data_IF_780317802353
#
_entry.id   IF_780317802353
#
_cell.length_a   1.000
_cell.length_b   1.000
_cell.length_c   1.000
_cell.angle_alpha   90.00
_cell.angle_beta   90.00
_cell.angle_gamma   90.00
#
_symmetry.space_group_name_H-M   'P 1'
#
loop_
_entity.id
_entity.type
_entity.pdbx_description
1 polymer ?
#
# COMPACT_ATOMS: atom_id res chain seq x y z
N UNK A 1 -13.99 -23.31 -57.49
CA UNK A 1 -13.30 -23.67 -56.00
C UNK A 1 -12.72 -23.40 -54.94
N UNK A 2 -13.05 -22.89 -54.17
CA UNK A 2 -12.06 -23.11 -53.11
C UNK A 2 -12.33 -23.65 -51.61
N UNK A 3 -11.33 -24.37 -51.35
CA UNK A 3 -11.36 -25.34 -50.07
C UNK A 3 -9.74 -24.99 -49.60
N UNK A 4 -9.25 -24.42 -48.32
CA UNK A 4 -7.88 -24.61 -47.95
C UNK A 4 -7.03 -25.37 -46.97
N UNK A 5 -5.49 -25.42 -47.30
CA UNK A 5 -4.92 -26.26 -46.88
C UNK A 5 -4.05 -26.15 -45.76
N UNK A 6 -4.24 -25.77 -44.44
CA UNK A 6 -3.32 -25.85 -43.21
C UNK A 6 -1.92 -25.29 -43.75
N UNK A 7 -1.41 -24.26 -43.56
CA UNK A 7 -0.49 -23.81 -43.06
C UNK A 7 -0.29 -23.40 -41.53
N UNK A 8 0.33 -24.51 -40.77
CA UNK A 8 0.78 -24.56 -39.36
C UNK A 8 2.40 -24.09 -39.47
N UNK A 9 2.97 -23.81 -38.99
CA UNK A 9 3.64 -23.68 -38.20
C UNK A 9 3.96 -22.46 -37.54
N UNK A 10 4.04 -22.48 -36.19
CA UNK A 10 4.02 -22.17 -35.18
C UNK A 10 5.43 -21.72 -34.84
N UNK A 11 5.42 -20.41 -35.22
CA UNK A 11 6.62 -19.63 -34.43
C UNK A 11 6.50 -19.01 -32.74
N UNK A 12 6.44 -19.61 -31.75
CA UNK A 12 6.24 -19.18 -30.70
C UNK A 12 7.84 -18.64 -30.32
N UNK A 13 8.00 -17.40 -30.09
CA UNK A 13 9.18 -17.02 -29.92
C UNK A 13 8.88 -15.17 -29.51
N UNK A 14 8.85 -14.43 -28.26
CA UNK A 14 8.62 -13.40 -27.56
C UNK A 14 7.87 -13.08 -27.16
N UNK A 15 6.61 -13.55 -26.10
CA UNK A 15 5.85 -12.34 -25.14
C UNK A 15 6.53 -13.23 -23.92
N UNK A 16 7.94 -12.54 -23.76
CA UNK A 16 8.72 -12.69 -22.70
C UNK A 16 7.77 -11.56 -21.94
N UNK A 17 6.83 -12.14 -20.74
CA UNK A 17 6.35 -11.00 -20.32
C UNK A 17 7.03 -10.66 -18.65
N UNK A 18 7.86 -9.74 -19.27
CA UNK A 18 8.48 -9.29 -17.76
C UNK A 18 7.31 -9.42 -16.70
N UNK A 19 6.55 -9.71 -16.39
CA UNK A 19 5.71 -9.99 -14.76
C UNK A 19 7.02 -9.22 -13.97
N UNK A 20 6.69 -7.74 -14.60
CA UNK A 20 7.70 -6.69 -13.11
C UNK A 20 6.81 -7.31 -12.00
N UNK A 21 7.37 -8.34 -11.25
CA UNK A 21 7.61 -8.60 -9.69
C UNK A 21 8.47 -7.19 -9.37
N UNK A 22 7.98 -6.94 -8.23
CA UNK A 22 8.42 -5.86 -7.43
C UNK A 22 9.15 -4.73 -8.21
N UNK A 23 8.46 -3.57 -8.30
CA UNK A 23 9.08 -2.26 -7.99
C UNK A 23 8.95 -2.45 -6.13
N UNK A 24 10.03 -1.83 -5.89
CA UNK A 24 10.65 -2.06 -4.56
C UNK A 24 10.12 -0.94 -3.57
N UNK A 25 8.95 -1.58 -2.93
CA UNK A 25 7.65 -0.76 -2.35
C UNK A 25 8.39 -0.45 -1.10
N UNK A 26 9.81 -0.19 -0.95
CA UNK A 26 9.96 0.35 0.68
C UNK A 26 10.71 1.69 0.15
N UNK A 27 10.58 2.85 -0.15
CA UNK A 27 11.08 4.26 0.01
C UNK A 27 9.33 5.50 -0.49
N UNK A 28 8.66 4.27 -1.07
CA UNK A 28 6.98 5.40 -1.48
C UNK A 28 6.61 5.00 -0.24
N UNK A 29 6.19 4.11 0.73
CA UNK A 29 5.61 4.02 1.77
C UNK A 29 6.02 5.02 3.02
N UNK A 30 7.46 4.94 3.12
CA UNK A 30 7.60 6.31 4.43
C UNK A 30 7.32 7.42 3.63
N UNK A 31 7.82 7.89 2.50
CA UNK A 31 6.97 9.42 1.56
C UNK A 31 6.03 9.84 1.62
N UNK A 32 5.54 8.79 1.58
CA UNK A 32 3.84 8.90 1.52
C UNK A 32 3.19 9.40 2.96
N UNK A 33 3.75 8.29 3.98
CA UNK A 33 3.67 8.67 5.57
C UNK A 33 3.75 10.31 5.48
N UNK A 34 4.92 10.59 4.96
CA UNK A 34 5.58 11.90 5.55
C UNK A 34 4.54 13.22 4.42
N UNK A 35 4.40 12.71 3.28
CA UNK A 35 3.14 13.84 2.23
C UNK A 35 2.05 13.95 2.75
N UNK A 36 1.42 12.43 3.25
CA UNK A 36 0.11 12.75 3.83
C UNK A 36 -0.03 13.26 5.21
N UNK A 37 1.07 13.82 5.78
CA UNK A 37 1.66 14.50 7.36
C UNK A 37 1.12 13.34 8.35
N UNK A 38 1.05 11.95 8.30
CA UNK A 38 0.89 10.87 9.52
C UNK A 38 1.47 11.44 10.44
N UNK A 39 2.87 12.19 10.32
CA UNK A 39 3.94 12.37 11.66
C UNK A 39 2.58 14.09 12.37
N UNK A 40 2.08 15.02 11.60
CA UNK A 40 1.21 16.01 12.24
C UNK A 40 0.75 15.63 13.53
N UNK A 41 0.51 14.38 13.60
CA UNK A 41 -0.31 14.05 14.80
C UNK A 41 -0.39 12.86 15.73
N UNK A 42 0.88 11.73 14.74
CA UNK A 42 1.30 10.28 15.01
C UNK A 42 2.78 10.98 15.47
N UNK A 43 3.29 10.54 16.42
CA UNK A 43 4.75 10.16 17.38
C UNK A 43 5.77 9.22 16.28
N UNK A 44 6.58 9.39 16.51
CA UNK A 44 7.32 8.36 15.75
C UNK A 44 8.53 8.45 16.01
N UNK A 45 9.64 7.44 16.74
CA UNK A 45 10.79 7.42 17.36
C UNK A 45 10.84 9.10 18.19
N UNK A 46 9.89 9.22 18.95
CA UNK A 46 10.08 10.52 19.41
C UNK A 46 9.42 11.46 19.02
N UNK A 47 9.45 11.73 17.47
CA UNK A 47 9.05 12.55 16.62
C UNK A 47 7.47 12.83 16.30
N UNK A 48 7.51 14.17 16.03
CA UNK A 48 5.56 14.10 15.59
C UNK A 48 4.74 14.73 16.22
N UNK A 49 3.92 14.15 16.14
CA UNK A 49 2.66 14.87 17.29
C UNK A 49 2.27 14.20 18.40
N UNK A 50 1.44 14.44 19.10
CA UNK A 50 1.08 14.11 20.34
C UNK A 50 -0.80 13.82 20.32
N UNK A 51 -1.47 14.11 19.30
CA UNK A 51 -2.69 14.25 19.03
C UNK A 51 -3.45 12.67 18.86
N UNK A 52 -2.63 11.67 18.54
CA UNK A 52 -2.93 10.36 18.47
C UNK A 52 -1.52 9.30 18.81
N UNK A 53 -2.09 8.23 19.34
CA UNK A 53 -0.93 7.35 19.49
C UNK A 53 0.50 6.79 18.82
N UNK A 54 0.98 6.74 18.94
CA UNK A 54 2.42 6.63 18.00
C UNK A 54 2.33 5.47 18.06
N UNK A 55 3.11 5.85 16.68
CA UNK A 55 3.23 4.63 15.51
C UNK A 55 4.55 3.78 15.63
N UNK A 56 5.06 3.79 16.60
CA UNK A 56 5.52 2.82 17.24
C UNK A 56 5.35 1.40 17.56
N UNK A 57 6.08 0.58 17.07
CA UNK A 57 5.42 -1.20 17.69
C UNK A 57 3.78 -1.25 16.71
N UNK A 58 3.57 -0.45 15.70
CA UNK A 58 2.10 -0.47 15.28
C UNK A 58 2.18 -1.90 14.31
N UNK A 59 2.95 -2.44 13.57
CA UNK A 59 2.93 -3.32 13.24
C UNK A 59 3.17 -4.71 13.92
N UNK A 60 3.58 -4.51 14.94
CA UNK A 60 3.62 -5.70 15.83
C UNK A 60 1.83 -5.55 16.24
N UNK A 61 0.94 -4.36 17.01
CA UNK A 61 0.08 -4.37 17.37
C UNK A 61 -0.90 -5.07 16.76
N UNK A 62 -0.92 -4.20 15.11
CA UNK A 62 -2.25 -4.20 13.73
C UNK A 62 -1.43 -5.63 13.06
N UNK A 63 -2.63 -6.22 12.62
CA UNK A 63 -2.48 -7.13 10.90
C UNK A 63 -2.47 -6.40 10.03
N UNK A 64 -1.79 -6.55 8.95
CA UNK A 64 -1.69 -5.66 7.70
C UNK A 64 -3.25 -5.40 7.27
N UNK A 65 -4.15 -6.25 7.66
CA UNK A 65 -5.73 -5.93 7.09
C UNK A 65 -6.56 -4.75 7.69
N UNK A 66 -5.83 -4.86 9.45
CA UNK A 66 -6.44 -4.25 10.40
C UNK A 66 -5.68 -2.12 9.54
N UNK A 67 -4.62 -2.46 9.54
CA UNK A 67 -3.65 -1.11 8.78
C UNK A 67 -4.36 -0.89 7.72
N UNK A 68 -4.70 -1.30 6.60
CA UNK A 68 -5.61 -1.26 5.90
C UNK A 68 -7.05 -0.05 5.93
N UNK A 69 -7.39 -0.77 7.03
CA UNK A 69 -9.10 -0.24 7.61
C UNK A 69 -8.25 0.53 8.11
N UNK A 70 -7.84 1.07 9.24
CA UNK A 70 -7.26 1.94 9.76
C UNK A 70 -7.15 3.35 8.69
N UNK A 71 -6.20 3.36 7.67
CA UNK A 71 -5.92 4.67 6.99
C UNK A 71 -6.86 4.71 6.08
N UNK A 72 -7.87 3.49 5.28
CA UNK A 72 -8.73 3.45 4.42
C UNK A 72 -9.97 4.01 4.93
N UNK A 73 -10.73 3.71 6.37
CA UNK A 73 -11.54 4.09 6.94
C UNK A 73 -12.09 3.88 8.69
N UNK A 74 -10.99 5.23 8.98
CA UNK A 74 -10.82 5.44 10.51
C UNK A 74 -11.80 5.78 11.00
N UNK A 75 -13.00 5.83 10.81
CA UNK A 75 -14.41 6.14 11.36
C UNK A 75 -15.04 4.72 11.64
N UNK A 76 -14.60 3.54 10.90
CA UNK A 76 -15.06 2.07 11.00
C UNK A 76 -14.27 1.44 12.45
N UNK A 77 -13.15 1.86 12.89
CA UNK A 77 -12.62 1.05 14.14
C UNK A 77 -12.90 2.54 15.09
N UNK A 78 -13.01 3.74 14.48
CA UNK A 78 -13.26 4.77 15.96
C UNK A 78 -14.52 5.88 15.36
N UNK A 79 -15.78 5.93 15.39
CA UNK A 79 -16.94 6.72 14.81
C UNK A 79 -16.30 8.18 15.60
N UNK A 80 -15.45 8.86 16.31
CA UNK A 80 -15.21 10.18 16.12
C UNK A 80 -14.03 10.57 15.76
N UNK A 81 -13.34 9.60 15.36
CA UNK A 81 -11.81 9.80 14.77
C UNK A 81 -11.49 10.75 13.78
N UNK A 82 -10.87 11.63 13.82
CA UNK A 82 -9.82 12.85 13.67
C UNK A 82 -8.81 12.75 12.27
N UNK A 83 -8.72 11.15 12.33
CA UNK A 83 -7.93 11.09 11.13
C UNK A 83 -8.40 10.94 10.16
N UNK A 84 -7.62 11.52 9.50
CA UNK A 84 -8.77 11.62 7.77
C UNK A 84 -8.35 10.38 7.15
N UNK A 85 -9.43 10.07 5.81
CA UNK A 85 -9.88 8.72 5.60
C UNK A 85 -8.59 9.21 4.46
N UNK A 86 -7.65 7.94 4.04
CA UNK A 86 -6.94 7.91 2.47
C UNK A 86 -7.61 6.75 1.76
N UNK A 87 -8.73 6.17 1.46
CA UNK A 87 -9.66 5.29 0.18
C UNK A 87 -9.44 6.03 -0.50
N UNK A 88 -9.00 7.22 -0.79
CA UNK A 88 -9.20 7.72 -2.03
C UNK A 88 -7.62 7.46 -3.09
N UNK A 89 -6.66 7.36 -1.85
CA UNK A 89 -5.28 6.94 -2.52
C UNK A 89 -5.33 5.51 -3.88
N UNK A 90 -4.46 5.74 -4.87
CA UNK A 90 -4.55 4.48 -5.39
C UNK A 90 -4.10 3.42 -4.57
N UNK A 91 -4.35 1.98 -5.29
CA UNK A 91 -4.41 0.74 -4.54
C UNK A 91 -2.73 0.34 -4.10
N UNK A 92 -1.76 0.77 -5.03
CA UNK A 92 -0.80 0.68 -4.94
C UNK A 92 0.10 1.52 -3.98
N UNK A 93 -0.56 2.56 -3.78
CA UNK A 93 0.38 3.79 -2.78
C UNK A 93 -0.57 2.91 -1.42
N UNK A 94 -1.91 2.85 -1.22
CA UNK A 94 -1.99 2.13 0.11
C UNK A 94 -1.72 0.96 0.50
N UNK A 95 -1.44 0.30 -0.63
CA UNK A 95 -0.48 -1.48 -0.22
C UNK A 95 1.24 -0.66 -0.28
N UNK A 96 1.76 0.36 -0.52
CA UNK A 96 3.25 0.69 -0.36
C UNK A 96 3.02 1.47 1.34
N UNK A 97 1.74 2.08 1.71
CA UNK A 97 1.55 2.85 3.18
C UNK A 97 1.27 1.36 3.99
N UNK A 98 0.76 0.89 3.69
CA UNK A 98 0.30 -0.52 4.79
C UNK A 98 1.56 -0.97 5.15
N UNK A 99 2.02 -1.81 3.99
CA UNK A 99 3.60 -2.20 3.92
C UNK A 99 4.85 -1.18 5.00
N UNK A 100 4.48 0.26 4.69
CA UNK A 100 5.42 0.69 5.59
C UNK A 100 4.99 0.81 6.76
N UNK A 101 4.07 1.14 7.34
CA UNK A 101 3.24 1.07 8.74
C UNK A 101 3.57 -0.51 9.65
N UNK A 102 3.37 -1.65 8.36
CA UNK A 102 3.82 -3.19 8.96
C UNK A 102 5.24 -3.46 9.60
N UNK A 103 5.76 -2.56 8.94
CA UNK A 103 7.15 -2.32 9.34
C UNK A 103 7.78 -1.57 10.44
N UNK A 104 7.05 -0.78 11.24
CA UNK A 104 7.01 -0.07 12.38
C UNK A 104 6.87 -1.03 13.54
N UNK A 105 7.79 -1.85 14.01
CA UNK A 105 8.12 -2.73 15.22
C UNK A 105 8.47 -2.69 16.23
#
# INVERSE_FOLDING_TARGET
>A
MKIPVTMGLALALLLACPSSRAQTQGPQGAELAERLGCLACHALNGHGGKLAAPLDGVGARLPPRELAIAIAYPRQRHPRAKMPSYAYLPPMEQAALVKYLEGLK
#
